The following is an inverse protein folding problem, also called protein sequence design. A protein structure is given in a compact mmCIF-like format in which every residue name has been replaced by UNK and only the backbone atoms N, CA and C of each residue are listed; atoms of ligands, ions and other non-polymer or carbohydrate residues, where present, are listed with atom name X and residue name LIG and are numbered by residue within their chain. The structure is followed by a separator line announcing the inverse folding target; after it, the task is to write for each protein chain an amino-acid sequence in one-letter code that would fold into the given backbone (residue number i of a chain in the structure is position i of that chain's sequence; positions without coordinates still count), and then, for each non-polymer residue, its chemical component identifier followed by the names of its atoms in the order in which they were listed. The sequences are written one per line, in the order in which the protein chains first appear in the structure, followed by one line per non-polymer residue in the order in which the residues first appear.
data_IF_790826671814
#
_entry.id   IF_790826671814
#
_cell.length_a   1.000
_cell.length_b   1.000
_cell.length_c   1.000
_cell.angle_alpha   90.00
_cell.angle_beta   90.00
_cell.angle_gamma   90.00
#
_symmetry.space_group_name_H-M   'P 1'
#
loop_
_entity.id
_entity.type
_entity.pdbx_description
1 polymer ?
#
# COMPACT_ATOMS: atom_id res chain seq x y z
N UNK A 1 -2.49 18.49 38.32
CA UNK A 1 -1.16 18.65 36.98
C UNK A 1 -1.29 17.16 36.83
N UNK A 2 -1.00 15.57 37.54
CA UNK A 2 -1.16 14.71 37.24
C UNK A 2 -1.91 14.31 36.15
N UNK A 3 -2.88 14.59 36.38
CA UNK A 3 -4.27 13.96 35.24
C UNK A 3 -4.76 14.68 34.04
N UNK A 4 -4.13 16.18 34.35
CA UNK A 4 -3.89 16.55 32.93
C UNK A 4 -2.68 16.28 31.95
N UNK A 5 -1.76 15.23 32.37
CA UNK A 5 -0.44 15.03 32.07
C UNK A 5 -0.85 13.64 31.20
N UNK A 6 -2.04 12.77 31.89
CA UNK A 6 -2.67 11.73 31.20
C UNK A 6 -3.19 11.91 30.50
N UNK A 7 -4.33 12.70 30.55
CA UNK A 7 -5.31 13.16 29.27
C UNK A 7 -4.20 13.51 27.72
N UNK A 8 -2.97 13.93 28.09
CA UNK A 8 -2.45 14.64 27.03
C UNK A 8 -1.38 13.20 26.19
N UNK A 9 -1.37 12.28 27.43
CA UNK A 9 -0.77 11.06 27.03
C UNK A 9 -1.25 10.28 26.10
N UNK A 10 -2.94 9.73 26.54
CA UNK A 10 -3.60 9.52 25.92
C UNK A 10 -4.00 9.73 24.49
N UNK A 11 -4.19 11.19 24.33
CA UNK A 11 -4.69 11.84 23.25
C UNK A 11 -3.19 11.50 21.70
N UNK A 12 -2.20 11.58 22.63
CA UNK A 12 -1.53 11.43 21.34
C UNK A 12 -1.35 9.85 21.26
N UNK A 13 -1.42 8.89 21.82
CA UNK A 13 -1.51 7.58 21.87
C UNK A 13 -2.86 7.27 21.00
N UNK A 14 -3.72 7.82 21.18
CA UNK A 14 -5.06 7.51 20.51
C UNK A 14 -5.41 7.97 19.37
N UNK A 15 -4.95 9.53 18.99
CA UNK A 15 -4.75 10.62 17.96
C UNK A 15 -3.60 10.64 17.14
N UNK A 16 -2.80 10.26 17.74
CA UNK A 16 -1.33 10.35 17.34
C UNK A 16 -0.88 9.23 16.42
N UNK A 17 -1.29 7.87 17.47
CA UNK A 17 -0.70 6.41 16.51
C UNK A 17 -1.23 6.03 15.17
N UNK A 18 -2.77 6.49 14.77
CA UNK A 18 -3.25 6.44 13.48
C UNK A 18 -2.32 7.56 12.44
N UNK A 19 -1.35 8.41 12.78
CA UNK A 19 -0.22 8.76 11.65
C UNK A 19 0.45 8.54 11.28
N UNK A 20 1.32 8.12 12.39
CA UNK A 20 2.61 6.94 11.64
C UNK A 20 2.50 5.81 11.39
N UNK A 21 1.36 4.98 11.18
CA UNK A 21 1.43 3.61 10.53
C UNK A 21 1.03 3.84 8.84
N UNK A 22 0.68 5.25 8.56
CA UNK A 22 0.95 5.34 7.33
C UNK A 22 2.10 5.58 6.60
N UNK A 23 2.97 6.02 6.93
CA UNK A 23 4.49 6.89 6.79
C UNK A 23 5.33 5.13 6.74
N UNK A 24 5.08 4.51 7.44
CA UNK A 24 5.81 2.87 7.50
C UNK A 24 5.54 2.14 6.19
N UNK A 25 4.32 2.39 5.61
CA UNK A 25 4.20 2.03 4.69
C UNK A 25 4.38 2.29 2.71
N UNK A 26 5.16 3.41 3.00
CA UNK A 26 5.40 4.03 1.99
C UNK A 26 6.80 3.29 1.03
N UNK A 27 7.37 2.66 1.54
CA UNK A 27 8.45 1.93 0.85
C UNK A 27 8.57 0.58 0.04
N UNK A 28 7.01 -0.23 0.06
CA UNK A 28 7.06 -1.82 -0.24
C UNK A 28 6.66 -2.34 -1.07
N UNK A 29 7.69 -1.59 -2.17
CA UNK A 29 6.90 -2.38 -3.55
C UNK A 29 8.36 -2.25 -4.54
N UNK A 30 8.77 -3.27 -5.60
CA UNK A 30 9.87 -2.87 -5.83
C UNK A 30 8.77 -2.84 -7.20
N UNK A 31 9.70 -2.31 -8.45
CA UNK A 31 9.57 -1.98 -10.08
C UNK A 31 8.81 -3.24 -10.87
N UNK A 32 9.44 -4.15 -10.53
CA UNK A 32 8.76 -5.90 -10.69
C UNK A 32 8.47 -6.42 -9.66
N UNK A 33 6.75 -6.80 -9.60
CA UNK A 33 6.17 -7.37 -8.41
C UNK A 33 5.79 -9.08 -8.80
N UNK A 34 6.04 -9.71 -8.46
CA UNK A 34 5.94 -10.98 -8.39
C UNK A 34 4.32 -11.25 -8.03
N UNK A 35 2.99 -11.47 -8.47
CA UNK A 35 1.83 -11.83 -7.75
C UNK A 35 2.20 -12.66 -6.67
N UNK A 36 1.25 -12.79 -5.86
CA UNK A 36 1.35 -13.70 -4.86
C UNK A 36 -0.16 -14.10 -4.47
N UNK A 37 -0.39 -15.45 -4.07
CA UNK A 37 -1.62 -15.84 -3.68
C UNK A 37 -3.13 -15.25 -3.12
N UNK A 38 -4.13 -15.40 -4.31
CA UNK A 38 -4.77 -13.86 -3.10
C UNK A 38 -5.00 -12.78 -3.72
N UNK A 39 -4.02 -12.29 -4.30
CA UNK A 39 -4.01 -11.18 -4.86
C UNK A 39 -4.49 -10.81 -5.92
N UNK A 40 -5.22 -9.25 -6.05
CA UNK A 40 -5.50 -8.88 -7.03
C UNK A 40 -5.04 -7.63 -8.04
N UNK A 41 -5.25 -7.43 -9.24
CA UNK A 41 -4.16 -6.21 -9.55
C UNK A 41 -4.99 -4.83 -8.79
N UNK A 42 -6.14 -4.75 -8.30
CA UNK A 42 -6.55 -3.89 -7.52
C UNK A 42 -6.07 -3.32 -6.13
N UNK A 43 -5.49 -4.95 -5.39
CA UNK A 43 -5.04 -4.61 -4.20
C UNK A 43 -3.79 -3.97 -4.00
N UNK A 44 -2.80 -5.17 -5.14
CA UNK A 44 -1.43 -4.43 -5.93
C UNK A 44 -1.16 -2.96 -6.04
N UNK A 45 -2.33 -2.64 -6.56
CA UNK A 45 -1.78 -1.13 -6.99
C UNK A 45 -2.44 -0.17 -5.82
N UNK A 46 -3.22 -0.41 -4.84
CA UNK A 46 -3.62 0.47 -3.71
C UNK A 46 -2.79 -0.15 -2.28
N UNK A 47 -1.98 -0.79 -2.68
CA UNK A 47 -0.60 -1.64 -1.75
C UNK A 47 0.54 -1.00 -2.50
N UNK A 48 0.93 -0.32 -3.49
CA UNK A 48 1.89 0.11 -3.76
C UNK A 48 2.15 1.51 -4.04
N UNK A 49 0.76 2.15 -4.56
CA UNK A 49 0.39 3.35 -4.72
C UNK A 49 0.69 3.96 -6.40
N UNK A 50 0.16 2.37 -6.98
CA UNK A 50 0.34 2.46 -8.68
C UNK A 50 -1.25 2.90 -9.46
N UNK A 51 -1.55 4.21 -9.55
CA UNK A 51 -3.04 4.19 -10.32
C UNK A 51 -2.87 3.87 -11.07
N UNK A 52 -1.81 3.93 -12.11
CA UNK A 52 -1.51 3.80 -13.39
C UNK A 52 -1.13 2.15 -13.82
N UNK A 53 -1.64 1.13 -12.90
CA UNK A 53 -0.88 0.25 -12.94
C UNK A 53 -0.96 -0.58 -14.29
N UNK A 54 -2.36 -0.38 -14.62
CA UNK A 54 -2.85 -0.92 -16.27
C UNK A 54 -2.06 -0.45 -16.94
N UNK A 55 -1.47 0.44 -17.16
CA UNK A 55 -0.90 1.40 -18.51
C UNK A 55 0.55 0.67 -18.81
N UNK A 56 1.35 0.56 -17.68
CA UNK A 56 2.50 -0.36 -17.27
C UNK A 56 2.24 -1.58 -17.71
N UNK A 57 0.97 -2.58 -17.65
CA UNK A 57 1.32 -3.75 -18.18
C UNK A 57 -0.44 -4.01 -18.80
N UNK A 58 -0.17 -3.81 -19.89
CA UNK A 58 -1.28 -3.91 -21.22
C UNK A 58 -0.95 -5.51 -21.48
N UNK A 59 -0.88 -6.11 -20.63
CA UNK A 59 -0.77 -7.58 -21.33
C UNK A 59 -1.97 -8.02 -20.27
N UNK A 60 -1.93 -7.17 -19.49
CA UNK A 60 -3.51 -7.69 -18.50
C UNK A 60 -4.65 -7.16 -19.22
N UNK A 61 -5.05 -8.03 -19.89
CA UNK A 61 -6.67 -7.80 -20.64
C UNK A 61 -7.84 -7.75 -19.41
N UNK A 62 -7.60 -8.71 -18.63
CA UNK A 62 -8.74 -9.22 -17.49
C UNK A 62 -8.55 -9.50 -16.26
N UNK A 63 -9.54 -9.87 -15.27
CA UNK A 63 -8.77 -10.09 -13.87
C UNK A 63 -8.09 -11.28 -13.87
N UNK A 64 -8.16 -12.34 -15.11
CA UNK A 64 -7.90 -13.81 -14.63
C UNK A 64 -6.64 -13.93 -15.49
N UNK A 65 -5.89 -12.78 -16.07
CA UNK A 65 -4.75 -13.07 -16.59
C UNK A 65 -3.19 -12.28 -15.27
N UNK A 66 -4.60 -12.17 -14.03
CA UNK A 66 -3.49 -11.52 -13.17
C UNK A 66 -3.57 -12.77 -11.94
N UNK A 67 -2.35 -13.82 -12.01
CA UNK A 67 -2.47 -15.09 -10.48
C UNK A 67 -1.52 -15.15 -10.43
N UNK A 68 -1.07 -16.29 -9.20
CA UNK A 68 0.52 -16.22 -8.87
C UNK A 68 1.20 -16.43 -9.65
N UNK A 69 2.50 -15.49 -9.68
CA UNK A 69 3.53 -15.87 -10.17
C UNK A 69 3.75 -14.60 -11.93
N UNK A 70 2.77 -14.21 -11.80
CA UNK A 70 2.69 -13.11 -12.74
C UNK A 70 3.55 -12.06 -12.40
N UNK A 71 4.50 -11.38 -13.49
CA UNK A 71 4.85 -10.69 -13.09
C UNK A 71 4.34 -9.14 -13.73
N UNK A 72 4.46 -7.84 -12.57
CA UNK A 72 3.96 -6.71 -12.87
C UNK A 72 4.70 -6.07 -12.80
N UNK A 73 4.92 -4.80 -13.78
CA UNK A 73 5.55 -3.62 -14.03
C UNK A 73 4.75 -2.47 -12.66
N UNK A 74 5.41 -2.22 -11.60
CA UNK A 74 4.44 -1.23 -10.85
C UNK A 74 5.75 0.00 -10.76
N UNK A 75 4.75 1.21 -11.01
CA UNK A 75 5.30 2.15 -10.71
C UNK A 75 4.29 3.00 -9.38
N UNK A 76 5.54 3.50 -8.57
CA UNK A 76 4.69 4.24 -7.64
C UNK A 76 4.35 5.65 -7.84
N UNK A 77 3.49 6.68 -7.70
CA UNK A 77 2.64 7.61 -7.99
C UNK A 77 3.38 8.98 -7.15
N UNK A 78 4.02 8.40 -6.16
CA UNK A 78 4.87 8.97 -5.19
C UNK A 78 6.39 9.01 -5.40
N UNK A 79 7.12 9.95 -6.22
CA UNK A 79 8.44 9.97 -6.31
C UNK A 79 9.40 10.33 -5.44
#
# INVERSE_FOLDING_TARGET
MKRVLAVLVIFHVVFGGSFAIRELRKGACEEVYVVRDGETLQSISERCNAPFILIDNPHVLDTDDVVPGTVLTVRSSKG
#
